data_IF_484497502344
#
_entry.id   IF_484497502344
#
_cell.length_a   1.000
_cell.length_b   1.000
_cell.length_c   1.000
_cell.angle_alpha   90.00
_cell.angle_beta   90.00
_cell.angle_gamma   90.00
#
_symmetry.space_group_name_H-M   'P 1'
#
loop_
_entity.id
_entity.type
_entity.pdbx_description
1 polymer ?
#
# COMPACT_ATOMS: atom_id res chain seq x y z
N UNK A 1 17.51 -8.62 8.05
CA UNK A 1 16.14 -8.30 7.71
C UNK A 1 16.43 -7.10 6.94
N UNK A 2 16.09 -6.75 5.47
CA UNK A 2 16.17 -5.73 4.82
C UNK A 2 15.63 -4.84 5.58
N UNK A 3 15.88 -3.33 5.67
CA UNK A 3 15.45 -2.06 6.15
C UNK A 3 14.06 -2.21 5.20
N UNK A 4 12.77 -1.51 6.07
CA UNK A 4 11.74 -1.45 5.38
C UNK A 4 11.43 -0.41 4.66
N UNK A 5 11.78 0.11 3.14
CA UNK A 5 11.32 1.51 2.98
C UNK A 5 10.00 1.93 2.50
N UNK A 6 9.72 2.41 3.93
CA UNK A 6 8.49 3.32 3.76
C UNK A 6 8.15 4.83 3.06
N UNK A 7 7.26 5.01 2.17
CA UNK A 7 6.59 6.08 1.94
C UNK A 7 5.88 7.13 3.01
N UNK A 8 6.87 8.20 3.28
CA UNK A 8 6.62 8.84 4.45
C UNK A 8 5.40 10.37 4.11
N UNK A 9 4.59 11.01 4.59
CA UNK A 9 4.54 12.07 4.38
C UNK A 9 4.43 12.60 5.55
N UNK A 10 5.20 13.83 5.97
CA UNK A 10 5.14 14.81 6.95
C UNK A 10 5.09 15.71 6.64
N UNK A 11 3.72 16.53 7.62
CA UNK A 11 3.11 17.77 7.58
C UNK A 11 2.67 18.76 8.72
N UNK A 12 3.68 19.74 8.50
CA UNK A 12 3.84 20.75 9.10
C UNK A 12 4.07 22.60 8.90
N UNK A 13 3.15 23.51 9.39
CA UNK A 13 3.71 24.53 9.27
C UNK A 13 5.16 25.20 9.15
N UNK A 14 4.93 24.26 10.79
CA UNK A 14 7.09 24.78 10.39
C UNK A 14 8.05 24.23 9.95
N UNK A 15 8.57 24.67 9.08
CA UNK A 15 9.46 24.15 8.32
C UNK A 15 11.04 23.47 8.71
N UNK A 16 11.13 23.98 9.92
CA UNK A 16 12.71 23.83 10.81
C UNK A 16 11.82 22.56 11.17
N UNK A 17 10.90 22.36 11.73
CA UNK A 17 10.49 21.03 12.29
C UNK A 17 10.23 19.90 11.37
N UNK A 18 9.00 20.24 10.05
CA UNK A 18 8.80 19.67 8.91
C UNK A 18 10.22 18.99 8.69
N UNK A 19 11.49 19.52 8.46
CA UNK A 19 12.45 19.24 7.61
C UNK A 19 13.71 18.43 8.75
N UNK A 20 13.75 18.64 9.61
CA UNK A 20 14.17 18.04 10.98
C UNK A 20 13.53 16.65 11.03
N UNK A 21 12.12 16.73 11.12
CA UNK A 21 11.17 14.80 11.14
C UNK A 21 11.67 14.41 9.89
N UNK A 22 11.75 14.92 8.32
CA UNK A 22 12.50 14.38 6.95
C UNK A 22 13.74 13.68 7.28
N UNK A 23 14.28 14.22 7.45
CA UNK A 23 16.05 14.28 7.65
C UNK A 23 15.99 12.99 8.74
N UNK A 24 15.72 12.95 9.86
CA UNK A 24 15.52 11.41 10.65
C UNK A 24 15.30 10.36 9.73
N UNK A 25 14.24 9.79 8.96
CA UNK A 25 13.24 9.14 8.34
C UNK A 25 14.43 8.80 7.29
N UNK A 26 14.82 9.92 6.58
CA UNK A 26 15.46 10.06 5.11
C UNK A 26 16.75 9.32 6.11
N UNK A 27 17.70 9.35 7.21
CA UNK A 27 18.46 8.54 7.54
C UNK A 27 18.59 7.18 7.75
N UNK A 28 17.14 6.76 8.16
CA UNK A 28 16.97 5.59 7.96
C UNK A 28 16.29 4.48 6.77
N UNK A 29 16.31 5.14 5.56
CA UNK A 29 16.68 4.62 4.59
C UNK A 29 15.03 4.65 3.50
N UNK A 30 13.93 5.97 4.34
CA UNK A 30 12.82 5.81 4.06
C UNK A 30 12.53 7.03 2.79
N UNK A 31 11.44 6.71 1.75
CA UNK A 31 11.15 7.71 0.98
C UNK A 31 10.54 9.00 1.97
N UNK A 32 10.47 10.18 1.79
CA UNK A 32 10.10 11.13 2.69
C UNK A 32 9.29 12.30 1.76
N UNK A 33 8.44 12.72 1.99
CA UNK A 33 7.84 14.28 1.24
C UNK A 33 7.01 14.88 2.15
N UNK A 34 7.58 16.45 2.36
CA UNK A 34 7.34 17.43 3.10
C UNK A 34 6.31 18.19 2.54
N UNK A 35 5.16 18.35 3.32
CA UNK A 35 3.79 19.21 2.75
C UNK A 35 3.73 20.31 4.11
N UNK A 36 3.84 21.36 4.00
CA UNK A 36 4.00 22.51 4.75
C UNK A 36 2.38 23.42 4.93
N UNK A 37 1.33 22.63 4.87
CA UNK A 37 -0.16 23.11 5.00
C UNK A 37 -0.98 22.05 4.13
N UNK A 38 -1.83 22.34 5.15
CA UNK A 38 -3.29 20.64 5.14
C UNK A 38 -3.40 20.45 3.62
N UNK A 39 -3.69 21.45 2.38
CA UNK A 39 -4.04 21.47 1.22
C UNK A 39 -2.78 21.15 0.12
N UNK A 40 -1.53 21.43 0.53
CA UNK A 40 -0.51 20.73 -0.03
C UNK A 40 -0.78 19.06 0.56
N UNK A 41 -0.56 18.72 2.08
CA UNK A 41 -0.85 17.31 2.10
C UNK A 41 -2.10 16.64 1.43
N UNK A 42 -3.28 17.23 1.06
CA UNK A 42 -4.13 16.48 0.34
C UNK A 42 -4.00 16.67 -1.34
N UNK A 43 -3.06 17.31 -1.85
CA UNK A 43 -2.29 17.18 -3.11
C UNK A 43 -1.56 16.46 -3.16
N UNK A 44 -0.91 15.89 -2.44
CA UNK A 44 -0.01 14.65 -2.15
C UNK A 44 -0.43 13.71 -2.40
N UNK A 45 -1.47 13.63 -1.29
CA UNK A 45 -2.18 12.04 -1.20
C UNK A 45 -3.36 12.11 -3.00
N UNK A 46 -3.22 12.79 -3.48
CA UNK A 46 -3.95 12.57 -4.98
C UNK A 46 -2.95 11.89 -5.62
N UNK A 47 -1.67 11.89 -5.38
CA UNK A 47 -0.93 11.88 -6.87
C UNK A 47 0.19 10.57 -6.23
N UNK A 48 0.02 10.10 -5.14
CA UNK A 48 1.05 9.52 -4.05
C UNK A 48 0.34 8.32 -3.20
N UNK A 49 0.44 7.58 -3.14
CA UNK A 49 -0.27 6.34 -1.51
C UNK A 49 1.05 6.61 -0.73
N UNK A 50 1.08 7.27 0.67
CA UNK A 50 2.20 6.65 1.45
C UNK A 50 1.37 6.03 2.65
N UNK A 51 2.77 5.34 3.11
CA UNK A 51 2.58 4.59 4.23
C UNK A 51 2.08 5.00 5.48
N UNK A 52 2.56 5.98 5.31
CA UNK A 52 1.83 7.08 7.25
C UNK A 52 2.21 8.38 6.81
N UNK A 53 1.44 9.21 6.98
CA UNK A 53 1.66 10.35 7.40
C UNK A 53 1.43 11.07 8.79
N UNK A 54 2.52 12.26 9.34
CA UNK A 54 2.88 12.90 10.50
C UNK A 54 2.17 13.96 10.51
N UNK A 55 1.11 14.48 11.35
CA UNK A 55 0.41 15.57 10.66
C UNK A 55 0.09 16.59 11.56
N UNK A 56 0.70 17.79 11.77
CA UNK A 56 0.43 18.63 12.54
C UNK A 56 -0.76 19.09 12.82
N UNK A 57 -1.63 18.89 13.95
CA UNK A 57 -3.23 19.45 13.94
C UNK A 57 -2.96 20.42 13.17
N UNK A 58 -2.27 21.67 14.28
CA UNK A 58 -2.50 23.05 14.55
C UNK A 58 -2.19 24.15 13.32
N UNK A 59 -2.15 24.19 11.82
CA UNK A 59 -1.43 24.68 11.34
C UNK A 59 -2.66 25.87 10.50
N UNK A 60 -1.93 27.15 10.00
CA UNK A 60 -2.92 28.25 9.56
C UNK A 60 -3.70 27.62 8.34
N UNK A 61 -5.13 27.92 8.01
CA UNK A 61 -6.05 28.04 7.36
C UNK A 61 -6.43 26.17 7.63
N UNK A 62 -6.51 25.43 6.80
CA UNK A 62 -7.08 23.92 6.92
C UNK A 62 -6.30 23.57 8.11
N UNK A 63 -6.54 23.01 9.50
CA UNK A 63 -6.15 22.44 10.12
C UNK A 63 -6.08 20.80 10.26
N UNK A 64 -5.46 20.46 10.95
CA UNK A 64 -4.50 19.15 10.07
C UNK A 64 -5.79 17.75 10.92
N UNK A 65 -6.66 18.29 11.40
CA UNK A 65 -8.01 17.31 11.33
C UNK A 65 -9.12 17.14 10.00
N UNK A 66 -9.26 18.27 10.16
CA UNK A 66 -9.88 19.02 8.75
C UNK A 66 -9.06 18.39 7.37
N UNK A 67 -8.20 18.57 7.38
CA UNK A 67 -7.02 17.88 6.42
C UNK A 67 -7.20 16.54 6.35
N UNK A 68 -7.20 15.74 7.69
CA UNK A 68 -7.28 14.27 7.43
C UNK A 68 -8.69 13.54 7.14
N UNK A 69 -9.63 14.24 7.47
CA UNK A 69 -10.60 13.71 6.74
C UNK A 69 -10.89 14.12 5.58
N UNK A 70 -10.13 15.05 4.59
CA UNK A 70 -10.33 14.74 2.85
C UNK A 70 -9.76 13.93 2.67
N UNK A 71 -8.58 13.66 3.31
CA UNK A 71 -7.80 12.49 2.89
C UNK A 71 -8.09 11.13 3.13
N UNK A 72 -8.75 10.93 4.11
CA UNK A 72 -9.95 9.61 4.58
C UNK A 72 -10.81 9.80 3.16
N UNK A 73 -11.06 10.35 2.78
CA UNK A 73 -12.32 10.38 1.64
C UNK A 73 -11.82 10.45 0.33
N UNK A 74 -10.15 10.36 -0.11
CA UNK A 74 -9.69 10.05 -0.87
C UNK A 74 -9.08 8.54 -0.90
N UNK A 75 -8.49 8.17 0.70
CA UNK A 75 -7.61 7.32 0.91
C UNK A 75 -8.54 6.78 1.81
N UNK A 76 -9.46 6.14 1.73
CA UNK A 76 -10.34 5.56 3.26
C UNK A 76 -8.90 4.75 4.36
N UNK A 77 -8.01 4.21 3.50
CA UNK A 77 -7.13 3.47 4.46
C UNK A 77 -5.77 4.20 5.06
N UNK A 78 -6.05 5.41 4.55
CA UNK A 78 -4.96 6.02 5.08
C UNK A 78 -4.41 6.09 6.61
N UNK A 79 -3.49 5.86 6.85
CA UNK A 79 -2.71 6.04 8.01
C UNK A 79 -2.00 6.79 8.27
N UNK A 80 -2.70 7.57 9.36
CA UNK A 80 -2.06 9.25 10.13
C UNK A 80 -1.63 8.96 11.12
N UNK A 81 -0.89 9.67 11.89
CA UNK A 81 -0.12 9.84 13.07
C UNK A 81 -0.75 11.38 13.77
N UNK A 82 -1.15 12.61 14.28
CA UNK A 82 -1.42 13.66 14.73
C UNK A 82 -0.21 13.76 15.34
N UNK A 83 0.13 15.32 15.04
CA UNK A 83 1.31 15.83 15.98
C UNK A 83 0.43 17.15 16.53
N UNK A 84 0.96 17.21 17.96
CA UNK A 84 0.23 18.54 18.84
C UNK A 84 1.46 19.37 19.58
N UNK A 85 1.40 20.38 19.48
CA UNK A 85 2.09 20.90 20.58
C UNK A 85 1.30 21.49 21.80
N UNK A 86 -0.35 21.49 21.47
CA UNK A 86 -1.35 21.90 22.43
C UNK A 86 -1.71 21.07 22.93
N UNK A 87 -3.06 21.01 23.74
CA UNK A 87 -3.77 20.27 24.43
C UNK A 87 -5.20 20.42 23.79
N UNK A 88 -5.27 20.23 22.84
CA UNK A 88 -6.50 20.41 21.89
C UNK A 88 -7.85 18.86 21.89
N UNK A 89 -7.95 18.99 22.97
CA UNK A 89 -8.49 17.41 23.47
C UNK A 89 -9.50 17.34 22.46
N UNK A 90 -10.19 18.33 21.96
CA UNK A 90 -11.43 17.99 21.40
C UNK A 90 -11.37 17.66 19.58
N UNK A 91 -9.80 18.49 19.81
CA UNK A 91 -9.82 17.68 17.62
C UNK A 91 -8.82 16.60 17.86
N UNK A 92 -7.93 15.94 19.04
CA UNK A 92 -7.65 14.63 19.05
C UNK A 92 -8.47 13.51 19.40
N UNK A 93 -9.70 13.76 19.89
CA UNK A 93 -10.65 12.81 19.97
C UNK A 93 -11.19 12.67 18.68
N UNK A 94 -11.72 14.16 17.86
CA UNK A 94 -12.14 13.99 16.66
C UNK A 94 -11.33 12.98 15.55
N UNK A 95 -9.74 13.68 15.57
CA UNK A 95 -9.31 12.65 14.40
C UNK A 95 -9.26 11.09 15.21
N UNK A 96 -9.10 10.31 16.30
CA UNK A 96 -8.83 9.02 17.00
C UNK A 96 -10.30 8.82 16.30
N UNK A 97 -11.42 9.20 16.74
CA UNK A 97 -12.98 9.07 16.71
C UNK A 97 -12.81 8.48 15.10
N UNK A 98 -12.50 9.10 14.00
CA UNK A 98 -12.61 8.93 12.83
C UNK A 98 -11.46 8.00 12.50
N UNK A 99 -10.24 7.26 13.19
CA UNK A 99 -9.64 6.22 12.57
C UNK A 99 -7.81 7.02 12.38
N UNK A 100 -7.67 8.02 13.06
CA UNK A 100 -6.10 8.54 13.41
C UNK A 100 -5.37 7.02 13.91
N UNK A 101 -4.16 6.87 13.73
CA UNK A 101 -3.43 5.90 14.73
C UNK A 101 -3.26 5.97 15.89
N UNK A 102 -2.75 7.35 15.95
CA UNK A 102 -2.70 8.04 17.46
C UNK A 102 -2.17 9.60 16.94
N UNK A 103 -1.98 9.97 18.38
CA UNK A 103 -1.60 11.38 18.61
C UNK A 103 0.03 11.52 19.25
N UNK A 104 1.27 12.47 18.85
CA UNK A 104 2.61 12.95 19.23
C UNK A 104 2.44 13.66 20.15
N UNK A 105 2.78 14.29 21.27
CA UNK A 105 3.51 15.23 22.01
C UNK A 105 4.55 16.09 21.09
N UNK A 106 4.52 17.41 20.32
CA UNK A 106 5.55 18.23 20.42
C UNK A 106 6.29 18.93 21.47
N UNK A 107 7.80 18.86 21.47
CA UNK A 107 8.72 18.14 20.72
C UNK A 107 8.64 16.75 20.04
N UNK A 108 8.61 16.22 18.78
CA UNK A 108 8.63 14.43 19.34
C UNK A 108 9.89 13.79 18.99
N UNK A 109 9.77 12.86 20.17
CA UNK A 109 10.61 12.21 20.49
C UNK A 109 11.77 11.42 19.33
N UNK A 110 12.50 11.58 18.86
CA UNK A 110 12.93 10.44 17.48
C UNK A 110 12.95 9.31 17.66
N UNK A 111 13.43 8.53 19.00
CA UNK A 111 13.55 6.81 18.85
C UNK A 111 11.32 6.30 19.07
N UNK A 112 10.79 7.47 19.67
CA UNK A 112 9.33 6.89 20.04
C UNK A 112 9.13 6.66 18.50
N UNK A 113 9.18 7.89 17.51
CA UNK A 113 8.48 7.95 16.53
C UNK A 113 9.16 7.11 15.43
N UNK A 114 10.21 6.47 15.25
CA UNK A 114 10.94 5.51 14.63
C UNK A 114 10.70 3.54 14.92
N UNK A 115 10.19 3.73 16.46
CA UNK A 115 9.54 2.95 17.10
C UNK A 115 8.37 2.23 16.66
N UNK A 116 7.26 3.38 15.76
CA UNK A 116 6.46 3.14 15.66
C UNK A 116 6.31 3.13 14.02
N UNK A 117 7.44 3.35 13.65
CA UNK A 117 7.40 2.95 12.22
C UNK A 117 7.49 1.16 11.88
N UNK A 118 8.01 0.38 13.26
CA UNK A 118 7.93 -0.94 13.39
C UNK A 118 6.22 -1.60 12.88
N UNK A 119 5.78 -0.92 13.34
CA UNK A 119 4.11 -1.22 13.53
C UNK A 119 3.47 -1.10 11.97
N UNK A 120 3.79 0.06 11.41
CA UNK A 120 3.57 0.26 9.87
C UNK A 120 3.74 -0.61 9.00
N UNK A 121 2.45 -1.41 8.68
CA UNK A 121 2.29 -1.98 7.09
C UNK A 121 2.43 -1.18 6.09
N UNK A 122 3.54 -1.35 5.19
CA UNK A 122 3.69 -0.41 3.60
C UNK A 122 1.93 -0.99 3.74
N UNK A 123 1.56 -0.07 2.60
CA UNK A 123 0.82 -0.35 1.66
C UNK A 123 1.20 -1.26 0.18
N UNK A 124 0.66 -2.59 0.35
CA UNK A 124 1.55 -3.58 0.23
C UNK A 124 1.20 -3.40 -1.37
N UNK A 125 2.32 -4.13 -2.24
CA UNK A 125 2.23 -3.60 -3.66
C UNK A 125 1.27 -5.02 -3.96
N UNK A 126 0.10 -4.75 -4.80
CA UNK A 126 -0.58 -5.90 -5.21
C UNK A 126 0.21 -5.73 -7.08
N UNK A 127 1.12 -7.12 -7.27
CA UNK A 127 1.28 -7.50 -8.85
C UNK A 127 0.52 -7.96 -9.74
N UNK A 128 -0.18 -7.26 -10.28
CA UNK A 128 -0.72 -7.53 -11.38
C UNK A 128 0.40 -7.91 -12.79
N UNK A 129 0.10 -9.59 -13.02
CA UNK A 129 0.22 -10.21 -14.02
C UNK A 129 -0.28 -10.66 -15.15
N UNK A 130 -0.71 -9.93 -16.14
CA UNK A 130 -1.29 -10.00 -17.38
C UNK A 130 -1.16 -9.17 -18.51
N UNK A 131 -1.14 -10.15 -19.57
CA UNK A 131 -0.37 -9.63 -20.87
C UNK A 131 -1.80 -9.18 -21.70
N UNK A 132 -2.95 -8.81 -21.28
CA UNK A 132 -4.37 -8.70 -22.16
C UNK A 132 -3.91 -6.92 -22.35
N UNK A 133 -4.01 -6.36 -23.04
CA UNK A 133 -3.75 -5.17 -23.31
C UNK A 133 -4.61 -4.40 -22.66
N UNK A 134 -6.09 -4.85 -22.89
CA UNK A 134 -7.46 -4.07 -22.29
C UNK A 134 -7.94 -4.26 -20.88
N UNK A 135 -7.71 -5.74 -21.06
CA UNK A 135 -7.72 -5.94 -19.47
C UNK A 135 -6.96 -6.11 -18.65
N UNK A 136 -5.57 -5.87 -18.15
CA UNK A 136 -4.70 -5.60 -17.50
C UNK A 136 -4.74 -3.98 -17.26
N UNK A 137 -4.71 -3.04 -17.87
CA UNK A 137 -4.70 -1.90 -17.47
C UNK A 137 -6.38 -1.22 -16.61
N UNK A 138 -7.84 -1.82 -16.80
CA UNK A 138 -8.72 -2.15 -16.36
C UNK A 138 -8.53 -2.46 -14.84
N UNK A 139 -8.31 -3.77 -14.78
CA UNK A 139 -7.87 -3.84 -13.24
C UNK A 139 -6.67 -3.33 -12.79
N UNK A 140 -5.82 -2.98 -13.41
CA UNK A 140 -5.04 -2.04 -12.17
C UNK A 140 -5.25 -0.86 -12.50
N UNK A 141 -6.53 -0.29 -12.69
CA UNK A 141 -7.21 1.47 -12.88
C UNK A 141 -8.03 0.77 -11.27
N UNK A 142 -9.29 -0.32 -11.44
CA UNK A 142 -9.97 -0.97 -10.66
C UNK A 142 -8.97 -1.15 -9.17
N UNK A 143 -8.14 -1.46 -9.54
CA UNK A 143 -7.43 -1.67 -7.81
C UNK A 143 -6.97 -0.65 -7.07
N UNK A 144 -6.20 0.36 -7.90
CA UNK A 144 -5.83 1.57 -8.11
C UNK A 144 -6.96 2.44 -7.07
N UNK A 145 -7.98 2.44 -7.56
CA UNK A 145 -9.28 3.89 -7.43
C UNK A 145 -9.81 2.74 -6.09
N UNK A 146 -9.42 1.70 -5.78
CA UNK A 146 -9.69 0.79 -4.88
C UNK A 146 -8.97 1.17 -3.81
N UNK A 147 -7.96 2.04 -3.50
CA UNK A 147 -7.32 2.67 -2.46
C UNK A 147 -5.80 1.79 -2.54
N UNK A 148 -5.48 0.64 -3.45
CA UNK A 148 -4.44 -0.39 -3.48
C UNK A 148 -3.41 0.13 -4.21
N UNK A 149 -1.81 -0.17 -3.89
CA UNK A 149 -1.05 0.66 -4.36
C UNK A 149 -0.61 -1.05 -5.30
N UNK A 150 -0.99 -0.62 -6.53
CA UNK A 150 -0.46 -1.64 -7.57
C UNK A 150 0.26 -1.73 -9.08
N UNK A 151 0.98 -2.55 -9.27
CA UNK A 151 2.14 -2.64 -10.67
C UNK A 151 1.41 -3.84 -11.22
N UNK A 152 0.68 -2.83 -12.74
CA UNK A 152 0.72 -4.02 -13.91
C UNK A 152 2.21 -4.60 -14.31
N UNK A 153 2.38 -5.80 -14.65
CA UNK A 153 3.34 -6.35 -15.69
C UNK A 153 2.92 -7.59 -16.62
N UNK A 154 3.48 -7.60 -18.28
CA UNK A 154 2.72 -8.25 -19.25
C UNK A 154 3.39 -9.70 -18.98
N UNK A 155 4.17 -10.21 -18.59
CA UNK A 155 5.25 -11.43 -18.89
C UNK A 155 4.95 -12.14 -17.48
N UNK A 156 5.36 -13.13 -17.52
CA UNK A 156 5.99 -14.51 -16.29
C UNK A 156 7.49 -14.02 -15.55
N UNK A 157 8.08 -13.70 -16.80
CA UNK A 157 9.53 -13.05 -16.43
C UNK A 157 9.52 -12.07 -14.97
N UNK A 158 8.83 -10.53 -15.94
CA UNK A 158 8.54 -9.57 -15.29
C UNK A 158 7.90 -9.79 -14.35
N UNK A 159 6.93 -10.73 -13.47
CA UNK A 159 6.58 -10.95 -12.36
C UNK A 159 7.40 -12.11 -11.35
N UNK A 160 8.02 -12.56 -11.83
CA UNK A 160 9.41 -13.27 -11.27
C UNK A 160 10.63 -12.08 -10.72
N UNK A 161 11.08 -11.06 -11.75
CA UNK A 161 11.93 -10.02 -11.45
C UNK A 161 11.28 -9.18 -10.26
N UNK A 162 9.93 -8.58 -10.50
CA UNK A 162 9.27 -7.92 -9.56
C UNK A 162 9.22 -8.46 -8.16
N UNK A 163 8.42 -9.42 -8.45
CA UNK A 163 8.17 -10.25 -6.61
C UNK A 163 9.97 -10.56 -6.18
N UNK A 164 11.37 -10.84 -6.87
CA UNK A 164 12.24 -10.72 -6.32
C UNK A 164 12.93 -9.80 -5.85
N UNK A 165 12.57 -8.27 -6.48
CA UNK A 165 13.08 -7.08 -6.19
C UNK A 165 12.34 -5.75 -5.34
N UNK A 166 11.01 -6.19 -5.09
CA UNK A 166 9.92 -5.30 -4.36
C UNK A 166 8.98 -6.34 -3.37
N UNK A 167 9.17 -5.38 -2.52
CA UNK A 167 8.06 -5.90 -1.21
C UNK A 167 6.29 -6.37 -1.70
N UNK A 168 6.33 -7.54 -2.44
CA UNK A 168 5.08 -8.27 -3.03
C UNK A 168 3.81 -8.47 -1.55
N UNK A 169 2.94 -7.82 -1.63
CA UNK A 169 1.89 -8.85 -0.41
C UNK A 169 1.11 -9.12 -1.15
N UNK A 170 0.68 -9.22 -2.25
CA UNK A 170 -0.33 -10.28 -3.31
C UNK A 170 -0.02 -9.95 -4.87
N UNK A 171 -0.07 -11.31 -5.36
CA UNK A 171 -0.02 -11.40 -6.69
C UNK A 171 -1.65 -11.76 -7.45
N UNK A 172 -1.74 -11.34 -8.23
CA UNK A 172 -3.08 -11.04 -9.18
C UNK A 172 -2.30 -11.90 -10.45
N UNK A 173 -2.55 -13.30 -10.94
CA UNK A 173 -1.97 -13.71 -11.74
C UNK A 173 -2.80 -14.83 -12.64
N UNK A 174 -2.37 -14.18 -14.26
CA UNK A 174 -2.81 -15.11 -15.20
C UNK A 174 -1.82 -16.06 -15.12
N UNK A 175 -2.89 -17.28 -15.90
CA UNK A 175 -1.95 -18.69 -16.04
C UNK A 175 -1.46 -18.31 -17.61
N UNK A 176 -1.96 -18.08 -18.11
CA UNK A 176 -1.23 -17.73 -19.47
C UNK A 176 -0.74 -16.67 -20.05
N UNK A 177 0.73 -16.53 -19.33
CA UNK A 177 1.15 -15.42 -19.33
C UNK A 177 2.22 -15.58 -20.39
N UNK A 178 3.07 -14.60 -21.51
CA UNK A 178 4.31 -15.01 -21.92
C UNK A 178 5.58 -15.32 -21.65
N UNK A 179 6.35 -16.03 -22.03
CA UNK A 179 7.56 -16.15 -21.64
C UNK A 179 7.78 -17.35 -21.01
N UNK A 180 6.76 -17.09 -19.64
CA UNK A 180 7.02 -18.01 -18.37
C UNK A 180 5.63 -17.92 -18.19
N UNK A 181 5.11 -18.94 -18.34
CA UNK A 181 3.03 -18.98 -17.80
C UNK A 181 3.01 -19.00 -16.16
N UNK A 182 2.32 -18.77 -15.40
CA UNK A 182 1.24 -18.83 -14.79
C UNK A 182 1.85 -19.75 -13.99
N UNK A 183 1.67 -21.17 -14.17
CA UNK A 183 1.94 -22.18 -13.14
C UNK A 183 3.72 -21.97 -12.66
N UNK A 184 4.27 -21.73 -13.76
CA UNK A 184 5.74 -21.57 -13.50
C UNK A 184 6.19 -20.58 -12.48
N UNK A 185 5.37 -19.49 -12.81
CA UNK A 185 5.74 -18.45 -11.84
C UNK A 185 5.72 -18.66 -10.49
N UNK A 186 4.73 -19.22 -10.31
CA UNK A 186 3.86 -20.08 -8.93
C UNK A 186 5.72 -20.82 -8.55
N UNK A 187 5.68 -22.01 -9.47
CA UNK A 187 7.00 -22.70 -8.93
C UNK A 187 8.19 -22.42 -8.61
N UNK A 188 8.24 -21.22 -9.45
CA UNK A 188 9.41 -20.91 -9.16
C UNK A 188 9.84 -19.76 -7.79
N UNK A 189 8.99 -19.16 -7.47
CA UNK A 189 8.71 -18.22 -6.51
C UNK A 189 8.64 -19.05 -5.03
N UNK A 190 8.35 -20.39 -4.96
CA UNK A 190 8.19 -21.16 -3.91
C UNK A 190 9.59 -21.84 -3.87
N UNK A 191 10.05 -22.38 -4.94
CA UNK A 191 11.39 -22.80 -5.12
C UNK A 191 12.85 -22.30 -4.29
N UNK A 192 12.52 -20.84 -4.69
CA UNK A 192 13.00 -19.18 -3.76
C UNK A 192 12.94 -19.01 -2.63
N UNK A 193 11.74 -19.77 -2.13
CA UNK A 193 11.37 -18.89 -1.25
C UNK A 193 10.81 -18.01 -1.17
N UNK A 194 10.62 -17.45 -2.19
CA UNK A 194 10.20 -15.82 -2.17
C UNK A 194 8.76 -15.84 -2.59
N UNK A 195 8.23 -17.41 -1.84
CA UNK A 195 6.51 -17.21 -2.35
C UNK A 195 5.47 -16.07 -1.98
N UNK A 196 4.51 -15.80 -2.64
CA UNK A 196 3.78 -14.34 -2.39
C UNK A 196 2.40 -15.07 -2.78
N UNK A 197 1.65 -14.36 -1.47
CA UNK A 197 0.00 -14.52 -1.78
C UNK A 197 -0.39 -14.51 -3.05
N UNK A 198 -1.40 -15.41 -3.97
CA UNK A 198 -1.26 -15.34 -4.94
C UNK A 198 -2.91 -15.53 -5.51
N UNK A 199 -3.52 -14.75 -6.00
CA UNK A 199 -5.02 -14.83 -6.58
C UNK A 199 -4.80 -15.34 -7.52
N UNK A 200 -5.04 -16.62 -8.67
CA UNK A 200 -4.92 -17.26 -9.90
C UNK A 200 -6.40 -16.09 -10.56
N UNK A 201 -6.33 -15.82 -11.79
CA UNK A 201 -7.33 -15.21 -12.54
C UNK A 201 -7.17 -16.04 -14.24
N UNK A 202 -8.04 -16.72 -14.55
CA UNK A 202 -8.19 -17.57 -15.89
C UNK A 202 -9.40 -17.65 -16.52
N UNK A 203 -8.74 -17.50 -17.77
CA UNK A 203 -10.28 -17.90 -18.59
C UNK A 203 -10.25 -19.29 -19.11
N UNK A 204 -9.33 -20.07 -18.94
CA UNK A 204 -9.01 -21.52 -18.89
C UNK A 204 -9.09 -22.81 -17.62
N UNK A 205 -9.56 -22.52 -16.65
CA UNK A 205 -9.81 -22.88 -15.48
C UNK A 205 -9.90 -24.72 -15.49
N UNK A 206 -10.73 -25.19 -16.34
CA UNK A 206 -10.70 -26.33 -16.89
C UNK A 206 -9.83 -26.89 -17.69
N UNK A 207 -8.80 -26.65 -18.11
CA UNK A 207 -7.67 -26.75 -18.67
C UNK A 207 -6.58 -26.57 -18.27
N UNK A 208 -6.54 -26.27 -17.13
CA UNK A 208 -5.69 -26.18 -15.90
C UNK A 208 -6.05 -26.83 -14.77
N UNK A 209 -6.68 -27.93 -14.59
CA UNK A 209 -7.54 -28.33 -13.47
C UNK A 209 -6.63 -29.10 -12.60
N UNK A 210 -5.88 -30.07 -13.08
CA UNK A 210 -4.81 -30.70 -12.65
C UNK A 210 -3.95 -30.07 -11.85
N UNK A 211 -3.03 -28.88 -12.88
CA UNK A 211 -2.25 -28.04 -12.59
C UNK A 211 -2.55 -27.46 -11.48
N UNK A 212 -3.81 -27.05 -10.99
CA UNK A 212 -4.21 -25.78 -9.84
C UNK A 212 -4.59 -26.50 -8.83
N UNK A 213 -5.13 -28.47 -9.00
CA UNK A 213 -4.96 -28.98 -8.08
C UNK A 213 -3.91 -29.34 -7.36
N UNK A 214 -2.45 -29.36 -8.10
CA UNK A 214 -1.21 -29.62 -7.54
C UNK A 214 -0.45 -28.33 -6.79
N UNK A 215 -1.57 -27.01 -7.29
CA UNK A 215 -1.29 -25.52 -6.31
C UNK A 215 -1.87 -25.01 -5.33
N UNK A 216 -2.64 -26.53 -4.69
CA UNK A 216 -3.33 -26.26 -3.59
C UNK A 216 -2.28 -26.10 -2.30
N UNK A 217 -1.02 -26.30 -2.50
CA UNK A 217 -0.17 -26.66 -0.98
C UNK A 217 0.73 -25.44 -1.31
N UNK A 218 0.14 -24.76 -2.65
CA UNK A 218 1.14 -23.20 -2.62
C UNK A 218 0.60 -22.19 -1.88
N UNK A 219 1.23 -20.99 -2.08
CA UNK A 219 0.59 -19.77 -1.79
C UNK A 219 -0.44 -19.22 -2.65
N UNK A 220 -1.66 -20.21 -3.36
CA UNK A 220 -2.58 -19.75 -3.99
C UNK A 220 -3.48 -19.67 -3.09
N UNK A 221 -4.24 -18.64 -2.60
CA UNK A 221 -5.31 -17.80 -1.72
C UNK A 221 -6.34 -18.07 -2.69
N UNK A 222 -6.68 -17.74 -3.79
CA UNK A 222 -7.94 -18.20 -4.76
C UNK A 222 -7.62 -17.98 -6.03
N UNK A 223 -9.02 -18.41 -6.67
CA UNK A 223 -8.66 -18.73 -8.11
C UNK A 223 -10.50 -17.83 -8.31
N UNK A 224 -9.80 -17.18 -9.73
CA UNK A 224 -11.35 -16.66 -10.29
C UNK A 224 -11.29 -16.72 -11.30
N UNK A 225 -12.41 -16.96 -12.27
CA UNK A 225 -12.53 -17.50 -13.67
C UNK A 225 -13.23 -16.44 -14.74
N UNK A 226 -12.61 -15.56 -15.61
CA UNK A 226 -12.98 -14.95 -15.92
C UNK A 226 -14.19 -15.34 -17.21
N UNK A 227 -15.09 -14.50 -17.52
CA UNK A 227 -15.23 -13.39 -16.83
C UNK A 227 -15.75 -13.44 -15.20
N UNK A 228 -15.35 -12.51 -14.19
CA UNK A 228 -15.42 -12.33 -13.04
C UNK A 228 -16.23 -10.98 -12.19
N UNK A 229 -17.11 -11.35 -11.27
CA UNK A 229 -17.52 -10.01 -10.17
C UNK A 229 -16.23 -9.02 -9.97
N UNK A 230 -16.35 -8.13 -10.09
CA UNK A 230 -14.88 -7.32 -9.49
C UNK A 230 -14.92 -7.24 -8.20
N UNK A 231 -15.76 -6.78 -7.18
CA UNK A 231 -16.16 -7.11 -6.02
C UNK A 231 -15.74 -8.10 -4.96
N UNK A 232 -15.73 -9.53 -5.69
CA UNK A 232 -15.55 -10.52 -4.97
C UNK A 232 -14.12 -10.64 -4.91
N UNK A 233 -12.98 -10.04 -6.25
CA UNK A 233 -11.81 -9.74 -6.26
C UNK A 233 -11.38 -8.81 -5.15
N UNK A 234 -11.95 -7.68 -5.09
CA UNK A 234 -11.75 -6.43 -4.11
C UNK A 234 -12.29 -6.73 -3.02
N UNK A 235 -12.79 -7.58 -2.50
CA UNK A 235 -13.15 -8.80 -1.40
C UNK A 235 -12.11 -9.34 -0.62
N UNK A 236 -11.65 -10.29 -1.56
CA UNK A 236 -10.32 -11.29 -1.01
C UNK A 236 -9.12 -10.00 -0.65
N UNK A 237 -8.96 -8.93 -1.69
CA UNK A 237 -7.89 -8.01 -1.56
C UNK A 237 -7.69 -7.39 -0.01
N UNK A 238 -8.88 -6.80 0.18
CA UNK A 238 -9.40 -6.70 1.52
C UNK A 238 -9.08 -7.69 2.83
N UNK A 239 -9.24 -8.71 2.73
CA UNK A 239 -9.04 -9.88 3.81
C UNK A 239 -7.93 -9.88 3.63
N UNK A 240 -6.96 -10.43 2.77
CA UNK A 240 -5.56 -10.58 2.53
C UNK A 240 -4.63 -9.69 2.85
N UNK A 241 -4.98 -8.08 3.11
CA UNK A 241 -4.54 -6.92 3.31
C UNK A 241 -4.63 -6.22 5.12
N UNK A 242 -6.01 -6.94 5.47
CA UNK A 242 -5.93 -6.83 6.98
C UNK A 242 -5.19 -7.69 8.00
#
# INVERSE_FOLDING_TARGET
MAAKCLKILIVDDDADAADSLAELFEMEDHDVTVAYSGDAAIAAYQSVNFDVAFMDIMMPGKNGVESFFEIRKLKPDAQVYMMTGYSVEQLVKQAIDHGALGVLGKPVDPKKVLSMLDDIRPNGIVLIAEDDPDFGPQLEELISTSGFNCKLVKSGDDALNSAGQEAIDVMILDLNLPVIDGIEVCTRLQDNNQAVPTIIITGHAAEHAQSLAAMRDMTVTGILNKPFDPSILLSRLKEMAA
#
